data_IF_633962630836
#
_entry.id   IF_633962630836
#
_cell.length_a   1.000
_cell.length_b   1.000
_cell.length_c   1.000
_cell.angle_alpha   90.00
_cell.angle_beta   90.00
_cell.angle_gamma   90.00
#
_symmetry.space_group_name_H-M   'P 1'
#
loop_
_entity.id
_entity.type
_entity.pdbx_description
1 polymer ?
#
# COMPACT_ATOMS: atom_id res chain seq x y z
N UNK A 1 21.00 -6.15 -12.90
CA UNK A 1 19.71 -6.35 -12.91
C UNK A 1 18.96 -6.67 -11.72
N UNK A 2 19.48 -8.10 -11.07
CA UNK A 2 18.99 -8.66 -10.10
C UNK A 2 18.99 -7.72 -9.08
N UNK A 3 19.59 -7.36 -8.42
CA UNK A 3 20.02 -6.56 -7.45
C UNK A 3 19.13 -4.96 -6.97
N UNK A 4 18.86 -4.58 -8.29
CA UNK A 4 17.92 -3.24 -8.38
C UNK A 4 16.61 -4.06 -7.68
N UNK A 5 16.07 -5.02 -8.53
CA UNK A 5 14.86 -5.10 -8.36
C UNK A 5 14.27 -5.98 -6.89
N UNK A 6 15.56 -6.49 -6.23
CA UNK A 6 15.79 -6.76 -4.45
C UNK A 6 15.62 -5.16 -3.65
N UNK A 7 16.49 -4.08 -3.73
CA UNK A 7 15.98 -2.87 -3.53
C UNK A 7 14.74 -2.11 -3.68
N UNK A 8 14.46 -2.26 -4.80
CA UNK A 8 13.29 -1.78 -4.82
C UNK A 8 12.24 -2.66 -3.94
N UNK A 9 12.25 -3.72 -4.23
CA UNK A 9 10.76 -4.82 -3.12
C UNK A 9 11.51 -4.24 -1.71
N UNK A 10 12.41 -3.95 -0.98
CA UNK A 10 12.77 -3.63 0.31
C UNK A 10 11.95 -2.21 0.87
N UNK A 11 12.21 -1.43 -0.49
CA UNK A 11 11.73 -0.19 -0.50
C UNK A 11 10.19 0.19 -0.42
N UNK A 12 9.52 -0.64 -1.12
CA UNK A 12 8.38 -1.14 -1.05
C UNK A 12 7.92 -1.00 0.26
N UNK A 13 8.12 -1.83 0.51
CA UNK A 13 7.90 -2.87 1.82
C UNK A 13 8.37 -1.83 2.93
N UNK A 14 9.05 -1.05 3.06
CA UNK A 14 9.47 -0.03 3.84
C UNK A 14 8.35 1.01 4.25
N UNK A 15 8.00 1.73 2.64
CA UNK A 15 6.99 2.34 2.21
C UNK A 15 5.55 1.73 2.83
N UNK A 16 5.21 0.34 2.81
CA UNK A 16 3.37 -0.43 2.88
C UNK A 16 3.95 -0.06 4.71
N UNK A 17 5.04 -0.57 5.37
CA UNK A 17 5.20 -0.05 6.93
C UNK A 17 5.20 1.26 7.52
N UNK A 18 5.01 2.15 6.65
CA UNK A 18 4.78 3.55 7.05
C UNK A 18 3.27 3.95 6.65
N UNK A 19 2.74 3.56 5.73
CA UNK A 19 1.71 3.67 5.66
C UNK A 19 0.76 3.01 6.90
N UNK A 20 0.85 1.90 6.89
CA UNK A 20 0.50 1.06 8.04
C UNK A 20 0.72 1.36 9.30
N UNK A 21 1.84 2.35 9.66
CA UNK A 21 2.23 2.98 11.43
C UNK A 21 1.02 4.63 10.99
N UNK A 22 1.21 5.21 9.87
CA UNK A 22 0.12 6.10 9.79
C UNK A 22 -1.18 5.63 9.56
N UNK A 23 -1.81 4.69 8.94
CA UNK A 23 -3.52 4.21 9.23
C UNK A 23 -3.71 4.12 10.79
N UNK A 24 -2.63 3.87 11.35
CA UNK A 24 -3.24 3.45 13.11
C UNK A 24 -3.20 4.91 13.90
N UNK A 25 -2.21 5.71 13.46
CA UNK A 25 -2.38 7.12 14.02
C UNK A 25 -3.32 7.72 13.42
N UNK A 26 -4.20 7.78 12.39
CA UNK A 26 -5.23 8.39 11.83
C UNK A 26 -6.64 7.57 11.88
N UNK A 27 -6.70 6.96 12.73
CA UNK A 27 -7.49 5.63 12.70
C UNK A 27 -9.04 7.05 13.29
N UNK A 28 -8.68 7.73 14.10
CA UNK A 28 -9.66 8.55 14.61
C UNK A 28 -10.11 9.79 13.36
N UNK A 29 -9.72 9.97 12.52
CA UNK A 29 -10.00 11.17 11.82
C UNK A 29 -10.74 11.09 10.98
N UNK A 30 -11.98 11.34 11.04
CA UNK A 30 -12.82 12.03 9.85
C UNK A 30 -13.10 12.38 8.54
N UNK A 31 -13.31 12.05 7.63
CA UNK A 31 -12.94 12.83 6.49
C UNK A 31 -14.00 12.14 5.45
N UNK A 32 -14.41 12.97 4.57
CA UNK A 32 -15.57 12.66 3.31
C UNK A 32 -14.61 12.17 1.96
N UNK A 33 -15.46 10.94 1.87
CA UNK A 33 -14.65 10.28 0.61
C UNK A 33 -15.36 11.07 -0.34
N UNK A 34 -14.12 10.51 -1.70
CA UNK A 34 -14.57 11.03 -2.70
C UNK A 34 -14.61 9.81 -3.75
N UNK A 35 -15.11 10.07 -4.37
CA UNK A 35 -15.62 9.45 -6.53
C UNK A 35 -16.36 10.19 -7.38
N UNK A 36 -15.23 9.90 -8.13
CA UNK A 36 -15.19 10.84 -9.55
C UNK A 36 -14.74 12.37 -8.57
N UNK A 37 -14.10 12.84 -7.70
CA UNK A 37 -14.11 14.12 -7.39
C UNK A 37 -15.59 14.36 -6.82
N UNK A 38 -16.72 13.78 -6.62
CA UNK A 38 -18.08 14.05 -6.37
C UNK A 38 -17.68 13.78 -4.34
N UNK A 39 -18.19 14.78 -3.47
CA UNK A 39 -18.36 13.90 -2.36
C UNK A 39 -19.26 12.68 -2.21
N UNK A 40 -18.94 11.88 -1.53
CA UNK A 40 -19.32 10.55 -1.35
C UNK A 40 -19.51 10.18 0.42
N UNK A 41 -19.63 9.50 0.88
CA UNK A 41 -19.73 8.44 2.26
C UNK A 41 -18.62 9.13 3.11
N UNK A 42 -18.51 9.63 4.22
CA UNK A 42 -17.55 9.43 5.10
C UNK A 42 -16.99 8.55 5.11
N UNK A 43 -15.71 8.35 5.59
CA UNK A 43 -14.74 7.50 5.93
C UNK A 43 -13.22 7.82 7.14
N UNK A 44 -12.70 7.34 7.21
CA UNK A 44 -11.63 7.43 7.94
C UNK A 44 -10.52 7.59 7.21
N UNK A 45 -9.59 8.69 7.81
CA UNK A 45 -8.23 8.89 7.14
C UNK A 45 -7.38 7.59 6.96
N UNK A 46 -7.50 7.11 8.20
CA UNK A 46 -7.13 5.42 8.95
C UNK A 46 -7.06 4.49 7.70
N UNK A 47 -8.55 4.47 7.38
CA UNK A 47 -9.23 3.42 6.75
C UNK A 47 -8.06 3.64 5.20
N UNK A 48 -8.11 4.73 4.76
CA UNK A 48 -7.62 5.49 3.20
C UNK A 48 -6.16 4.65 3.20
N UNK A 49 -5.30 5.11 4.28
CA UNK A 49 -3.80 4.47 4.32
C UNK A 49 -3.83 3.35 4.90
N UNK A 50 -5.09 2.64 5.09
CA UNK A 50 -4.35 1.27 5.32
C UNK A 50 -4.80 0.46 3.95
N UNK A 51 -6.13 0.75 3.16
CA UNK A 51 -5.95 0.41 1.83
C UNK A 51 -4.55 0.89 0.49
N UNK A 52 -3.55 1.71 1.45
CA UNK A 52 -2.52 1.79 0.28
C UNK A 52 -1.66 0.95 0.82
N UNK A 53 -1.58 0.28 2.61
CA UNK A 53 -1.04 -0.47 2.49
C UNK A 53 -1.28 -2.00 1.84
N UNK A 54 -2.46 -2.38 2.26
CA UNK A 54 -2.73 -3.47 1.61
C UNK A 54 -2.47 -3.50 -0.04
N UNK A 55 -2.56 -2.81 -0.92
CA UNK A 55 -2.16 -2.39 -2.02
C UNK A 55 -1.09 -3.10 -2.09
N UNK A 56 0.14 -2.45 -1.59
CA UNK A 56 1.69 -2.47 -1.56
C UNK A 56 2.30 -4.06 -1.43
N UNK A 57 1.32 -3.90 -0.48
CA UNK A 57 1.54 -5.66 -0.09
C UNK A 57 1.23 -6.90 -1.28
N UNK A 58 -0.08 -6.53 -1.74
CA UNK A 58 -0.32 -7.73 -3.07
C UNK A 58 0.61 -7.00 -3.54
N UNK A 59 1.36 -5.82 -4.51
CA UNK A 59 2.38 -5.84 -5.37
C UNK A 59 3.59 -5.99 -4.99
N UNK A 60 4.05 -6.35 -3.78
CA UNK A 60 5.23 -7.33 -3.68
C UNK A 60 5.08 -8.66 -3.53
N UNK A 61 3.79 -9.17 -2.91
CA UNK A 61 3.58 -10.78 -3.22
C UNK A 61 3.65 -11.23 -5.26
N UNK A 62 2.98 -10.09 -5.57
CA UNK A 62 3.05 -10.22 -7.21
C UNK A 62 4.25 -10.17 -7.96
N UNK A 63 5.29 -9.63 -7.13
CA UNK A 63 6.89 -9.25 -7.55
C UNK A 63 7.33 -10.33 -7.12
N UNK A 64 7.33 -11.13 -6.16
CA UNK A 64 7.86 -12.27 -5.59
C UNK A 64 7.63 -13.49 -5.96
N UNK A 65 6.07 -14.02 -6.74
CA UNK A 65 5.80 -14.61 -7.65
C UNK A 65 6.40 -14.78 -9.24
N UNK A 66 6.37 -13.30 -9.51
CA UNK A 66 7.22 -13.37 -10.66
C UNK A 66 8.42 -13.84 -11.08
N UNK A 67 9.31 -13.83 -9.66
CA UNK A 67 10.47 -14.37 -9.14
C UNK A 67 10.65 -15.46 -9.66
N UNK A 68 9.43 -16.61 -9.05
CA UNK A 68 9.23 -18.02 -8.81
C UNK A 68 9.11 -18.63 -10.10
N UNK A 69 8.11 -17.80 -11.17
CA UNK A 69 7.82 -18.44 -12.38
C UNK A 69 8.96 -17.77 -13.65
N UNK A 70 9.40 -16.75 -13.28
CA UNK A 70 10.63 -16.92 -14.76
C UNK A 70 11.91 -17.25 -15.08
N UNK A 71 11.90 -17.57 -13.39
CA UNK A 71 12.95 -18.22 -13.01
C UNK A 71 13.03 -19.89 -13.10
N UNK A 72 12.20 -20.25 -13.61
CA UNK A 72 12.08 -21.99 -13.55
C UNK A 72 12.19 -22.40 -15.06
#
# INVERSE_FOLDING_TARGET
MYASILKLIDAIKQLGEGFQAKAVEFQDILKMGRTQLQDAVPMTLGQEFHAFNVLLNEETKAFCALRSCCWR
#
